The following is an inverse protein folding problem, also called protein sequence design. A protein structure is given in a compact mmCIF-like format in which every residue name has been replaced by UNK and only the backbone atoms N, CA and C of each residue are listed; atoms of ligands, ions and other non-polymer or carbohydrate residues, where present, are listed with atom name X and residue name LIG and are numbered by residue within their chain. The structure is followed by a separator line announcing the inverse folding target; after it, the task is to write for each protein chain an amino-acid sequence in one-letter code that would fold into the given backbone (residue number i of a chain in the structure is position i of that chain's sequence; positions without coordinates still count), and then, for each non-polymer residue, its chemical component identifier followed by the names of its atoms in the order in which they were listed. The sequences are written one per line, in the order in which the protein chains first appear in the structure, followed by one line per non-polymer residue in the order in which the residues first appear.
data_IF_247438384747
#
_entry.id   IF_247438384747
#
_cell.length_a   1.000
_cell.length_b   1.000
_cell.length_c   1.000
_cell.angle_alpha   90.00
_cell.angle_beta   90.00
_cell.angle_gamma   90.00
#
_symmetry.space_group_name_H-M   'P 1'
#
loop_
_entity.id
_entity.type
_entity.pdbx_description
1 polymer ?
#
# COMPACT_ATOMS: atom_id res chain seq x y z
N UNK A 1 -27.15 36.00 -66.03
CA UNK A 1 -25.38 35.86 -64.90
C UNK A 1 -25.27 35.48 -63.81
N UNK A 2 -25.32 33.98 -63.65
CA UNK A 2 -25.33 33.27 -62.58
C UNK A 2 -24.56 32.18 -62.49
N UNK A 3 -23.56 32.28 -62.11
CA UNK A 3 -22.46 31.05 -62.21
C UNK A 3 -21.06 31.55 -61.39
N UNK A 4 -21.14 32.41 -60.06
CA UNK A 4 -19.93 32.79 -59.30
C UNK A 4 -19.67 32.82 -58.00
N UNK A 5 -20.31 31.47 -57.29
CA UNK A 5 -20.25 31.44 -55.89
C UNK A 5 -19.79 29.68 -55.34
N UNK A 6 -19.18 28.78 -56.75
CA UNK A 6 -18.77 27.19 -56.04
C UNK A 6 -17.52 27.42 -55.90
N UNK A 7 -16.42 27.71 -56.20
CA UNK A 7 -15.28 27.51 -56.63
C UNK A 7 -14.52 28.28 -54.99
N UNK A 8 -14.81 28.36 -53.52
CA UNK A 8 -14.49 28.99 -52.41
C UNK A 8 -14.44 27.54 -51.47
N UNK A 9 -14.05 26.67 -52.02
CA UNK A 9 -13.91 25.98 -50.48
C UNK A 9 -12.49 23.95 -51.20
N UNK A 10 -13.04 24.28 -52.48
CA UNK A 10 -11.95 22.97 -52.92
C UNK A 10 -10.05 22.83 -52.65
N UNK A 11 -9.43 23.72 -52.53
CA UNK A 11 -8.09 23.35 -52.21
C UNK A 11 -7.39 23.45 -51.14
N UNK A 12 -8.28 24.04 -50.30
CA UNK A 12 -7.84 23.03 -49.24
C UNK A 12 -7.81 22.01 -48.25
N UNK A 13 -8.37 20.88 -49.01
CA UNK A 13 -8.92 19.20 -48.27
C UNK A 13 -7.83 18.56 -48.81
N UNK A 14 -6.26 19.44 -49.27
CA UNK A 14 -5.22 18.21 -49.60
C UNK A 14 -4.19 18.17 -49.20
N UNK A 15 -4.12 18.86 -47.98
CA UNK A 15 -2.96 18.92 -46.99
C UNK A 15 -3.09 17.93 -45.67
N UNK A 16 -4.04 16.97 -46.09
CA UNK A 16 -4.38 15.81 -45.20
C UNK A 16 -2.45 14.95 -44.76
N UNK A 17 -1.93 15.41 -44.59
CA UNK A 17 -0.56 14.70 -44.22
C UNK A 17 -0.52 13.77 -43.07
N UNK A 18 -1.01 12.68 -43.47
CA UNK A 18 -1.11 11.57 -42.80
C UNK A 18 0.14 11.12 -42.20
N UNK A 19 0.39 11.54 -40.94
CA UNK A 19 1.61 11.07 -40.44
C UNK A 19 1.66 9.94 -39.95
N UNK A 20 2.53 8.85 -40.26
CA UNK A 20 1.96 7.04 -39.66
C UNK A 20 2.85 7.33 -38.49
N UNK A 21 1.67 7.22 -37.52
CA UNK A 21 2.06 6.75 -36.14
C UNK A 21 3.11 5.98 -35.70
N UNK A 22 3.52 6.17 -34.37
CA UNK A 22 4.54 4.88 -34.13
C UNK A 22 4.21 3.53 -34.07
N UNK A 23 4.75 2.84 -34.44
CA UNK A 23 4.63 0.83 -34.34
C UNK A 23 4.18 1.06 -33.20
N UNK A 24 2.83 0.25 -32.60
CA UNK A 24 2.83 -0.34 -31.48
C UNK A 24 3.04 -1.50 -31.36
N UNK A 25 4.08 -2.68 -30.92
CA UNK A 25 3.63 -3.92 -31.04
C UNK A 25 2.86 -4.33 -30.20
N UNK A 26 2.07 -5.48 -30.18
CA UNK A 26 0.84 -6.43 -29.09
C UNK A 26 1.35 -6.57 -27.97
N UNK A 27 2.56 -6.95 -27.43
CA UNK A 27 3.25 -6.84 -26.21
C UNK A 27 3.24 -5.63 -25.77
N UNK A 28 3.24 -4.59 -26.15
CA UNK A 28 3.30 -3.21 -25.35
C UNK A 28 2.44 -2.58 -25.02
N UNK A 29 0.74 -3.77 -25.25
CA UNK A 29 -0.26 -3.26 -24.97
C UNK A 29 -1.06 -4.08 -23.79
N UNK A 30 0.34 -4.61 -22.96
CA UNK A 30 -0.07 -4.99 -21.41
C UNK A 30 0.29 -4.13 -20.46
N UNK A 31 -0.43 -4.36 -19.16
CA UNK A 31 0.00 -3.36 -18.03
C UNK A 31 1.21 -3.23 -17.47
N UNK A 32 1.77 -1.56 -17.47
CA UNK A 32 3.08 -2.05 -16.51
C UNK A 32 3.19 -2.33 -15.43
N UNK A 33 4.05 -2.44 -14.64
CA UNK A 33 4.46 -2.81 -13.60
C UNK A 33 3.71 -2.05 -12.68
N UNK A 34 3.34 -2.52 -11.40
CA UNK A 34 2.78 -2.03 -10.47
C UNK A 34 4.24 -0.66 -9.69
N UNK A 35 3.81 -0.01 -9.22
CA UNK A 35 5.10 1.09 -8.66
C UNK A 35 4.57 1.65 -7.24
N UNK A 36 5.69 1.87 -6.74
CA UNK A 36 6.00 2.20 -5.36
C UNK A 36 5.75 0.78 -4.96
N UNK A 37 5.94 -0.25 -5.25
CA UNK A 37 5.82 -1.98 -4.16
C UNK A 37 7.13 -1.75 -2.96
N UNK A 38 5.99 -1.56 -1.78
CA UNK A 38 7.28 -2.28 -0.64
C UNK A 38 6.87 -2.97 0.21
N UNK A 39 7.55 -3.49 0.77
CA UNK A 39 7.16 -4.34 2.38
C UNK A 39 7.74 -4.10 3.40
N UNK A 40 6.77 -4.23 4.49
CA UNK A 40 7.52 -4.03 5.46
C UNK A 40 6.82 -5.00 6.99
N UNK A 41 7.46 -5.31 7.82
CA UNK A 41 6.93 -6.08 8.94
C UNK A 41 5.98 -5.10 9.35
N UNK A 42 4.85 -5.35 9.77
CA UNK A 42 4.03 -4.47 10.60
C UNK A 42 3.39 -5.70 11.41
N UNK A 43 4.01 -5.99 13.12
CA UNK A 43 3.71 -6.69 13.85
C UNK A 43 3.84 -8.21 13.88
N UNK A 44 3.03 -8.71 13.13
CA UNK A 44 3.22 -10.79 13.49
C UNK A 44 2.95 -10.44 11.90
N UNK A 45 3.34 -9.72 11.34
CA UNK A 45 2.39 -10.00 9.48
C UNK A 45 3.71 -9.06 8.76
N UNK A 46 3.37 -9.32 7.40
CA UNK A 46 4.19 -8.51 6.55
C UNK A 46 3.06 -7.37 6.18
N UNK A 47 3.58 -6.19 5.74
CA UNK A 47 2.60 -5.24 5.19
C UNK A 47 3.26 -4.64 3.75
N UNK A 48 2.64 -5.44 2.48
CA UNK A 48 2.40 -5.19 1.34
C UNK A 48 1.92 -4.17 0.48
N UNK A 49 2.38 -2.97 0.30
CA UNK A 49 1.87 -1.90 -0.55
C UNK A 49 2.37 -1.63 -2.07
N UNK A 50 1.46 -1.44 -2.82
CA UNK A 50 1.60 -1.08 -3.90
C UNK A 50 0.88 -0.09 -4.84
N UNK A 51 1.20 0.36 -6.07
CA UNK A 51 0.32 1.22 -6.58
C UNK A 51 -0.30 0.65 -8.02
N UNK A 52 -1.40 0.60 -8.44
CA UNK A 52 -1.87 0.26 -9.34
C UNK A 52 -1.50 0.41 -10.98
N UNK A 53 -0.87 0.50 -11.78
CA UNK A 53 -0.68 0.73 -13.32
C UNK A 53 -1.41 1.48 -13.70
N UNK A 54 -1.51 2.48 -14.07
CA UNK A 54 -2.89 3.37 -14.99
C UNK A 54 -2.51 3.26 -16.52
N UNK A 55 -2.05 3.23 -16.92
CA UNK A 55 -1.27 2.85 -18.27
C UNK A 55 -0.67 0.94 -18.71
N UNK A 56 -0.37 0.96 -19.99
CA UNK A 56 0.04 -0.12 -20.62
C UNK A 56 1.69 0.26 -21.32
N UNK A 57 2.70 -0.36 -21.12
CA UNK A 57 3.80 0.05 -21.55
C UNK A 57 4.16 0.61 -22.87
N UNK A 58 3.02 1.17 -23.55
CA UNK A 58 3.25 1.68 -25.10
C UNK A 58 2.26 3.05 -24.46
N UNK A 59 2.70 3.51 -22.99
CA UNK A 59 2.14 4.62 -22.33
C UNK A 59 0.43 5.43 -22.30
N UNK A 60 -0.27 4.51 -22.98
CA UNK A 60 -1.70 4.56 -23.25
C UNK A 60 -2.58 4.38 -22.01
N UNK A 61 -3.51 4.35 -21.45
CA UNK A 61 -5.03 4.46 -20.52
C UNK A 61 -5.01 2.89 -20.71
N UNK A 62 -4.55 2.44 -19.54
CA UNK A 62 -4.61 1.45 -19.07
C UNK A 62 -6.88 1.57 -18.44
N UNK A 63 -7.64 0.86 -19.45
CA UNK A 63 -9.14 0.82 -19.22
C UNK A 63 -9.60 -0.58 -18.76
N UNK A 64 -8.71 -1.83 -18.79
CA UNK A 64 -9.32 -3.09 -19.07
C UNK A 64 -8.33 -3.69 -17.63
N UNK A 65 -7.93 -2.97 -16.83
CA UNK A 65 -7.05 -3.80 -15.62
C UNK A 65 -8.14 -4.78 -14.79
N UNK A 66 -8.05 -5.70 -14.48
CA UNK A 66 -9.04 -6.79 -13.84
C UNK A 66 -8.42 -6.58 -12.35
N UNK A 67 -7.06 -6.72 -12.46
CA UNK A 67 -6.20 -6.93 -11.03
C UNK A 67 -4.57 -7.14 -10.90
N UNK A 68 -4.35 -7.91 -9.56
CA UNK A 68 -2.51 -8.03 -9.21
C UNK A 68 -2.96 -9.25 -9.54
N UNK A 69 -1.60 -10.08 -9.70
CA UNK A 69 -1.15 -11.68 -9.07
C UNK A 69 -0.14 -10.87 -8.10
N UNK A 70 0.23 -11.81 -6.86
CA UNK A 70 1.10 -11.57 -6.14
C UNK A 70 1.69 -12.95 -6.20
N UNK A 71 2.55 -12.63 -5.76
CA UNK A 71 4.01 -13.92 -5.92
C UNK A 71 4.51 -13.77 -4.68
N UNK A 72 5.06 -14.74 -4.04
CA UNK A 72 5.49 -14.93 -2.94
C UNK A 72 6.91 -15.67 -2.93
N UNK A 73 8.17 -15.65 -2.42
CA UNK A 73 9.03 -17.00 -2.04
C UNK A 73 9.55 -16.33 -0.32
N UNK A 74 9.81 -17.34 0.12
CA UNK A 74 9.73 -17.67 1.33
C UNK A 74 11.23 -18.53 1.29
N UNK A 75 12.23 -17.87 1.58
CA UNK A 75 13.17 -18.33 2.38
C UNK A 75 13.23 -18.49 4.01
N UNK A 76 13.41 -19.63 4.71
CA UNK A 76 13.81 -20.14 5.88
C UNK A 76 15.12 -19.99 6.17
N UNK A 77 15.75 -19.49 7.27
CA UNK A 77 17.10 -20.38 7.52
C UNK A 77 17.33 -21.45 8.12
N UNK A 78 16.40 -22.45 8.42
CA UNK A 78 16.29 -24.01 8.30
C UNK A 78 15.60 -24.53 7.25
N UNK A 79 15.68 -24.85 6.44
CA UNK A 79 15.01 -25.38 5.08
C UNK A 79 15.00 -26.77 5.57
N UNK A 80 13.39 -26.90 5.26
CA UNK A 80 12.84 -28.40 5.25
C UNK A 80 13.51 -29.02 4.41
N UNK A 81 14.08 -30.37 5.40
CA UNK A 81 15.04 -30.93 4.97
C UNK A 81 15.23 -31.39 3.29
N UNK A 82 13.94 -31.79 2.71
CA UNK A 82 13.80 -32.33 1.79
C UNK A 82 13.23 -31.73 0.41
N UNK A 83 13.64 -30.49 0.26
CA UNK A 83 13.09 -29.61 -0.97
C UNK A 83 14.03 -28.35 -1.42
N UNK A 84 15.26 -28.43 -1.70
CA UNK A 84 16.33 -27.50 -2.57
C UNK A 84 15.33 -26.46 -3.89
N UNK A 85 14.57 -27.00 -4.34
CA UNK A 85 13.94 -26.31 -5.34
C UNK A 85 12.52 -25.33 -4.78
N UNK A 86 12.34 -26.06 -3.74
CA UNK A 86 10.75 -25.24 -3.38
C UNK A 86 11.15 -24.05 -2.42
N UNK A 87 12.48 -23.75 -2.54
CA UNK A 87 12.78 -22.18 -1.49
C UNK A 87 13.41 -20.92 -2.49
N UNK A 88 14.01 -21.74 -3.62
CA UNK A 88 14.17 -20.73 -4.50
C UNK A 88 13.42 -19.92 -5.73
N UNK A 89 12.05 -20.38 -5.83
CA UNK A 89 10.87 -20.02 -6.98
C UNK A 89 10.08 -19.57 -6.40
N UNK A 90 9.52 -18.62 -6.76
CA UNK A 90 8.16 -17.53 -6.58
C UNK A 90 6.93 -17.90 -7.15
N UNK A 91 6.27 -18.71 -5.90
CA UNK A 91 4.67 -19.31 -5.76
C UNK A 91 3.88 -18.10 -6.02
N UNK A 92 2.57 -18.74 -6.71
CA UNK A 92 1.46 -17.65 -6.52
C UNK A 92 0.70 -17.69 -5.02
N UNK A 93 1.15 -16.86 -4.40
CA UNK A 93 0.26 -16.02 -2.99
C UNK A 93 -1.21 -16.03 -3.17
N UNK A 94 -1.49 -14.71 -3.87
CA UNK A 94 -2.59 -14.37 -3.75
C UNK A 94 -3.06 -13.75 -5.26
N UNK A 95 -4.34 -13.70 -6.21
CA UNK A 95 -4.84 -12.98 -6.65
C UNK A 95 -5.87 -12.35 -6.14
N UNK A 96 -5.83 -10.52 -6.50
CA UNK A 96 -7.08 -9.79 -6.31
C UNK A 96 -7.09 -8.83 -7.14
N UNK A 97 -8.39 -8.80 -6.87
CA UNK A 97 -9.21 -8.48 -8.32
C UNK A 97 -9.52 -6.76 -7.78
N UNK A 98 -9.44 -5.63 -8.45
CA UNK A 98 -9.35 -4.55 -8.59
C UNK A 98 -10.71 -3.73 -7.77
N UNK A 99 -11.95 -4.73 -8.47
CA UNK A 99 -13.74 -4.65 -8.08
C UNK A 99 -14.25 -5.77 -6.77
N UNK A 100 -13.17 -6.27 -6.25
CA UNK A 100 -13.56 -7.25 -5.37
C UNK A 100 -12.80 -6.60 -3.58
N UNK A 101 -14.04 -6.52 -3.20
CA UNK A 101 -13.54 -6.44 -1.75
C UNK A 101 -13.11 -7.70 -0.95
N UNK A 102 -11.70 -7.59 -0.47
CA UNK A 102 -11.15 -8.95 0.20
C UNK A 102 -10.51 -8.59 1.71
N UNK A 103 -10.85 -8.77 2.56
CA UNK A 103 -10.97 -8.02 4.03
C UNK A 103 -9.37 -8.36 4.33
N UNK A 104 -8.35 -8.87 3.63
CA UNK A 104 -6.82 -9.24 3.72
C UNK A 104 -5.98 -7.97 2.99
N UNK A 105 -6.75 -7.35 1.97
CA UNK A 105 -6.14 -6.03 1.42
C UNK A 105 -7.42 -4.82 1.47
N UNK A 106 -6.77 -3.73 1.51
CA UNK A 106 -6.97 -2.20 1.53
C UNK A 106 -6.97 -1.86 0.51
N UNK A 107 -8.02 -0.98 -0.08
CA UNK A 107 -7.91 0.21 -1.27
C UNK A 107 -7.88 1.74 -0.86
N UNK A 108 -7.08 2.17 -1.33
CA UNK A 108 -7.32 4.31 -1.31
C UNK A 108 -6.47 4.61 -2.40
N UNK A 109 -7.66 4.86 -3.23
CA UNK A 109 -7.77 5.09 -4.84
C UNK A 109 -6.88 3.78 -5.53
N UNK A 110 -5.43 4.46 -5.65
CA UNK A 110 -5.02 3.48 -6.54
C UNK A 110 -3.86 2.36 -6.12
N UNK A 111 -3.83 2.79 -4.59
CA UNK A 111 -2.89 2.65 -3.87
C UNK A 111 -3.84 0.89 -3.46
N UNK A 112 -2.99 0.29 -3.33
CA UNK A 112 -3.48 -0.97 -2.95
C UNK A 112 -2.44 -1.57 -1.27
N UNK A 113 -3.17 -2.16 0.18
CA UNK A 113 -1.99 -2.20 1.06
C UNK A 113 -2.63 -3.59 0.98
N UNK A 114 -1.89 -5.02 0.92
CA UNK A 114 -2.20 -6.10 1.63
C UNK A 114 -1.50 -6.61 2.92
N UNK A 115 -2.36 -7.29 4.00
CA UNK A 115 -1.36 -7.84 5.31
C UNK A 115 -1.26 -9.74 4.76
N UNK A 116 0.14 -9.87 5.02
CA UNK A 116 0.55 -11.34 4.99
C UNK A 116 0.76 -11.66 6.02
N UNK A 117 -0.69 -12.48 6.53
CA UNK A 117 -0.45 -12.58 8.27
C UNK A 117 0.13 -14.63 7.72
N UNK A 118 0.53 -14.97 6.85
CA UNK A 118 1.07 -16.27 6.95
C UNK A 118 2.55 -16.57 6.91
N UNK A 119 3.50 -15.74 7.86
CA UNK A 119 4.81 -15.70 8.01
C UNK A 119 4.97 -16.03 9.58
N UNK A 120 6.02 -16.59 9.30
CA UNK A 120 7.62 -17.54 10.33
C UNK A 120 8.33 -16.40 11.20
N UNK A 121 8.57 -16.37 12.13
CA UNK A 121 9.87 -15.72 12.38
C UNK A 121 10.93 -16.37 12.06
N UNK A 122 11.76 -15.36 12.00
CA UNK A 122 13.17 -15.26 11.37
C UNK A 122 13.06 -15.84 9.62
N UNK A 123 11.60 -15.74 9.08
CA UNK A 123 11.58 -16.35 7.44
C UNK A 123 11.84 -15.21 6.69
N UNK A 124 13.35 -14.90 5.44
CA UNK A 124 12.78 -13.94 4.41
C UNK A 124 11.71 -13.67 3.44
N UNK A 125 11.28 -12.97 3.18
CA UNK A 125 10.30 -13.05 1.98
C UNK A 125 10.08 -12.18 1.21
N UNK A 126 10.15 -12.83 0.08
CA UNK A 126 10.11 -11.76 -1.67
C UNK A 126 9.17 -11.55 -1.85
N UNK A 127 8.53 -10.56 -2.12
CA UNK A 127 7.07 -10.59 -2.99
C UNK A 127 7.52 -9.82 -4.39
N UNK A 128 6.56 -9.98 -5.58
CA UNK A 128 6.14 -9.66 -6.45
C UNK A 128 5.30 -9.38 -7.18
N UNK A 129 4.85 -8.21 -7.70
CA UNK A 129 3.13 -7.98 -8.18
C UNK A 129 3.28 -7.97 -9.58
N UNK A 130 2.02 -8.91 -10.16
CA UNK A 130 2.17 -8.70 -11.66
C UNK A 130 0.76 -8.11 -11.65
N UNK A 131 0.45 -7.36 -12.56
CA UNK A 131 -1.09 -6.64 -13.50
C UNK A 131 -1.79 -8.08 -14.06
N UNK A 132 -3.00 -7.75 -14.11
CA UNK A 132 -3.45 -8.20 -15.34
C UNK A 132 -4.94 -8.22 -15.72
N UNK A 133 -5.28 -7.72 -16.89
CA UNK A 133 -6.09 -7.23 -17.88
C UNK A 133 -7.47 -8.20 -17.94
N UNK A 134 -8.56 -7.63 -17.78
CA UNK A 134 -9.92 -8.69 -17.81
C UNK A 134 -9.90 -9.89 -19.00
N UNK A 135 -9.13 -9.23 -19.26
CA UNK A 135 -8.79 -11.03 -20.56
C UNK A 135 -7.71 -12.34 -19.99
N UNK A 136 -7.30 -11.46 -18.57
CA UNK A 136 -6.27 -12.29 -18.11
C UNK A 136 -4.87 -12.60 -18.05
N UNK A 137 -4.95 -11.36 -19.58
CA UNK A 137 -3.32 -11.05 -19.62
C UNK A 137 -2.43 -9.85 -18.74
N UNK A 138 -0.93 -11.09 -18.34
CA UNK A 138 -0.26 -10.74 -17.84
C UNK A 138 0.43 -9.44 -18.28
N UNK A 139 0.88 -8.17 -17.58
CA UNK A 139 1.60 -7.22 -17.91
C UNK A 139 2.92 -7.42 -17.25
N UNK A 140 3.80 -6.03 -17.12
CA UNK A 140 5.12 -6.23 -16.32
C UNK A 140 4.83 -6.61 -14.77
N UNK A 141 5.81 -7.46 -14.90
CA UNK A 141 6.47 -7.54 -13.16
C UNK A 141 6.76 -6.77 -12.10
N UNK A 142 6.78 -6.36 -11.58
CA UNK A 142 6.96 -5.15 -10.07
C UNK A 142 8.61 -5.68 -10.40
N UNK A 143 9.67 -4.60 -9.63
CA UNK A 143 10.85 -5.37 -9.24
C UNK A 143 10.62 -5.86 -7.75
N UNK A 144 11.31 -6.96 -7.37
CA UNK A 144 11.44 -7.90 -6.09
C UNK A 144 11.36 -6.89 -5.06
N UNK A 145 10.85 -6.91 -3.97
CA UNK A 145 10.61 -6.34 -2.45
C UNK A 145 11.00 -7.42 -1.82
N UNK A 146 11.74 -7.53 -0.58
CA UNK A 146 11.71 -8.28 0.70
C UNK A 146 12.29 -7.63 1.89
N UNK A 147 11.51 -8.49 2.82
CA UNK A 147 11.64 -8.11 4.41
C UNK A 147 12.23 -9.39 5.35
N UNK A 148 12.90 -9.17 6.21
CA UNK A 148 12.98 -10.21 7.25
C UNK A 148 11.98 -10.12 8.04
N UNK A 149 11.16 -11.54 8.40
CA UNK A 149 10.24 -10.98 9.94
C UNK A 149 11.11 -11.51 11.16
N UNK A 150 11.40 -10.37 11.64
CA UNK A 150 12.26 -10.63 13.18
C UNK A 150 10.91 -10.31 14.53
N UNK A 151 11.25 -10.60 15.33
CA UNK A 151 10.48 -10.56 16.31
C UNK A 151 9.75 -9.12 16.90
N UNK A 152 8.30 -9.18 16.81
CA UNK A 152 7.83 -7.76 16.82
C UNK A 152 8.32 -6.88 17.81
N UNK A 153 8.50 -5.85 17.52
CA UNK A 153 9.41 -4.67 19.22
C UNK A 153 7.77 -4.48 19.51
N UNK A 154 8.02 -4.49 21.10
CA UNK A 154 6.87 -3.78 21.90
C UNK A 154 6.38 -3.25 22.36
N UNK A 155 4.90 -3.15 21.97
CA UNK A 155 4.03 -1.57 21.43
C UNK A 155 4.14 -0.85 22.88
N UNK A 156 3.91 0.33 22.33
CA UNK A 156 3.24 1.18 23.51
C UNK A 156 1.98 1.11 24.12
N UNK A 157 1.86 1.45 25.35
CA UNK A 157 0.33 2.06 25.50
C UNK A 157 0.16 3.41 25.69
N UNK A 158 -0.92 3.70 24.95
CA UNK A 158 -1.87 4.57 24.11
C UNK A 158 -2.84 5.23 25.36
N UNK A 159 -2.57 6.39 25.88
CA UNK A 159 -3.19 7.27 26.46
C UNK A 159 -4.38 8.05 26.10
N UNK A 160 -5.45 8.72 26.40
CA UNK A 160 -6.33 9.50 25.61
C UNK A 160 -6.79 10.54 26.49
N UNK A 161 -6.43 12.09 26.29
CA UNK A 161 -6.88 13.15 27.13
C UNK A 161 -7.60 14.02 26.37
N UNK A 162 -9.10 13.76 25.74
CA UNK A 162 -10.36 14.27 24.89
C UNK A 162 -10.23 16.09 25.60
N UNK A 163 -10.25 16.96 24.83
CA UNK A 163 -11.08 18.45 25.25
C UNK A 163 -12.00 18.66 24.43
N UNK A 164 -12.64 19.68 24.32
CA UNK A 164 -13.55 20.34 23.38
C UNK A 164 -13.22 20.64 21.84
N UNK A 165 -11.99 20.55 21.67
CA UNK A 165 -11.23 21.28 20.19
C UNK A 165 -10.51 20.20 19.63
N UNK A 166 -10.27 19.42 19.98
CA UNK A 166 -9.00 18.32 20.20
C UNK A 166 -9.01 17.34 20.83
N UNK A 167 -7.84 16.31 20.75
CA UNK A 167 -7.57 15.22 21.47
C UNK A 167 -6.10 14.52 21.96
N UNK A 168 -5.63 14.84 22.64
CA UNK A 168 -4.25 14.50 23.12
C UNK A 168 -4.25 13.23 22.90
N UNK A 169 -3.44 12.53 22.46
CA UNK A 169 -2.97 11.01 22.63
C UNK A 169 -1.58 11.28 23.25
N UNK A 170 -0.83 10.30 23.94
CA UNK A 170 0.60 10.20 24.95
C UNK A 170 0.81 8.39 24.87
N UNK A 171 1.85 8.58 23.93
CA UNK A 171 2.73 7.57 24.17
C UNK A 171 3.66 6.80 25.21
N UNK A 172 3.37 5.70 25.80
CA UNK A 172 4.07 4.94 26.86
C UNK A 172 4.41 3.58 26.86
N UNK A 173 6.15 3.92 26.37
CA UNK A 173 6.60 2.47 26.36
C UNK A 173 8.16 2.39 26.54
N UNK A 174 8.16 1.10 26.39
CA UNK A 174 9.90 1.07 26.79
C UNK A 174 10.41 1.06 25.34
N UNK A 175 11.78 1.43 25.32
CA UNK A 175 12.70 1.49 24.40
C UNK A 175 12.99 0.34 23.68
N UNK A 176 13.28 0.35 22.51
CA UNK A 176 13.84 -1.13 21.64
C UNK A 176 14.36 -1.48 22.59
N UNK A 177 14.72 -2.73 22.77
CA UNK A 177 16.89 -3.54 23.08
C UNK A 177 17.47 -3.56 22.01
N UNK A 178 16.81 -3.85 20.58
CA UNK A 178 17.66 -3.87 19.58
C UNK A 178 16.78 -2.69 18.24
N UNK A 179 18.11 -2.30 18.18
CA UNK A 179 17.91 -1.39 16.93
C UNK A 179 17.33 0.34 17.38
N UNK A 180 17.06 1.08 17.05
CA UNK A 180 16.88 2.36 17.25
C UNK A 180 15.44 2.73 17.09
N UNK A 181 14.66 3.79 18.09
CA UNK A 181 13.28 4.24 18.31
C UNK A 181 13.69 5.28 16.71
N UNK A 182 12.34 4.67 15.96
CA UNK A 182 12.36 6.13 15.09
C UNK A 182 10.71 6.98 15.33
N UNK A 183 9.90 6.55 16.00
CA UNK A 183 8.92 6.93 16.33
C UNK A 183 7.75 5.88 16.34
N UNK A 184 6.45 6.74 16.21
CA UNK A 184 5.04 5.88 15.88
C UNK A 184 4.46 6.13 15.44
N UNK A 185 3.99 5.45 13.96
CA UNK A 185 2.46 5.58 13.51
C UNK A 185 0.98 5.29 14.31
N UNK A 186 0.54 6.29 13.98
CA UNK A 186 -0.84 6.58 15.20
C UNK A 186 -2.07 6.14 13.88
N UNK A 187 -2.89 4.86 14.13
CA UNK A 187 -3.97 4.78 13.58
C UNK A 187 -5.25 5.23 13.94
N UNK A 188 -6.65 5.74 12.88
CA UNK A 188 -7.59 6.47 13.60
C UNK A 188 -8.56 5.47 12.76
N UNK A 189 -9.78 5.23 13.55
CA UNK A 189 -11.40 5.04 12.89
C UNK A 189 -12.57 5.93 13.79
N UNK A 190 -13.50 5.54 12.88
CA UNK A 190 -14.43 5.71 13.83
C UNK A 190 -14.87 4.96 14.62
N UNK A 191 -15.62 4.99 15.91
CA UNK A 191 -16.00 3.79 16.84
C UNK A 191 -16.85 3.01 15.83
N UNK A 192 -16.66 1.86 16.12
CA UNK A 192 -17.41 0.37 15.64
C UNK A 192 -16.70 0.21 13.95
N UNK A 193 -15.80 0.85 13.76
CA UNK A 193 -15.19 0.70 11.96
C UNK A 193 -13.80 0.10 12.36
N UNK A 194 -13.87 -0.46 11.37
CA UNK A 194 -12.26 -1.34 11.50
C UNK A 194 -11.06 -0.13 11.33
N UNK A 195 -9.77 -0.07 11.93
CA UNK A 195 -8.54 1.06 12.24
C UNK A 195 -7.89 0.64 10.68
N UNK A 196 -7.54 1.96 10.21
CA UNK A 196 -7.41 1.36 8.56
C UNK A 196 -5.89 0.53 9.19
N UNK A 197 -5.50 0.20 7.40
CA UNK A 197 -3.70 -0.36 7.38
C UNK A 197 -2.90 0.34 6.95
N UNK A 198 -3.05 1.66 6.83
CA UNK A 198 -2.42 3.04 6.92
C UNK A 198 -2.55 3.89 7.84
N UNK A 199 -1.18 4.57 8.71
CA UNK A 199 -1.34 5.59 9.65
C UNK A 199 -2.03 6.96 9.56
N UNK A 200 -2.63 7.49 10.13
CA UNK A 200 -2.97 8.61 10.16
C UNK A 200 -1.45 9.96 9.98
N UNK A 201 -0.73 9.24 10.45
CA UNK A 201 0.43 10.18 10.24
C UNK A 201 1.18 10.04 8.90
N UNK A 202 1.68 10.82 8.08
CA UNK A 202 2.78 10.84 7.02
C UNK A 202 4.42 10.33 7.19
N UNK A 203 4.57 10.39 8.25
CA UNK A 203 5.93 10.14 8.78
C UNK A 203 6.09 9.89 10.70
N UNK A 204 6.49 8.78 11.16
CA UNK A 204 6.53 8.59 12.15
C UNK A 204 6.88 9.75 13.16
N UNK A 205 5.91 9.48 13.87
CA UNK A 205 6.16 10.63 15.16
C UNK A 205 7.17 10.39 16.17
N UNK A 206 7.92 11.11 16.04
CA UNK A 206 9.09 11.04 16.98
C UNK A 206 9.06 11.65 18.70
N UNK A 207 7.89 12.23 18.63
CA UNK A 207 7.19 12.72 20.20
C UNK A 207 6.62 11.59 20.72
N UNK A 208 6.87 12.09 22.30
CA UNK A 208 6.03 11.16 23.33
C UNK A 208 4.46 11.39 23.03
N UNK A 209 3.97 12.32 22.33
CA UNK A 209 2.38 13.06 22.78
C UNK A 209 1.94 13.62 20.87
N UNK A 210 0.69 13.29 20.71
CA UNK A 210 0.24 13.80 19.50
C UNK A 210 -1.41 14.55 19.89
N UNK A 211 -2.02 15.59 18.90
CA UNK A 211 -2.91 16.06 19.38
C UNK A 211 -3.37 16.48 17.90
N UNK A 212 -4.81 15.39 18.26
CA UNK A 212 -5.64 15.44 17.05
C UNK A 212 -6.64 16.35 17.11
N UNK A 213 -6.31 16.71 15.78
CA UNK A 213 -7.24 17.81 15.97
C UNK A 213 -8.31 17.90 14.21
N UNK A 214 -9.84 18.36 14.19
CA UNK A 214 -10.39 19.05 13.45
C UNK A 214 -11.60 17.85 13.33
N UNK A 215 -11.87 17.04 14.62
CA UNK A 215 -12.35 16.40 14.76
C UNK A 215 -13.60 16.60 14.41
N UNK A 216 -15.53 15.69 13.80
CA UNK A 216 -16.14 16.30 14.32
C UNK A 216 -16.85 16.11 15.43
N UNK A 217 -17.16 17.33 16.28
CA UNK A 217 -18.88 16.79 17.49
C UNK A 217 -19.16 15.48 17.34
N UNK A 218 -19.76 14.96 18.11
CA UNK A 218 -20.29 13.73 18.58
C UNK A 218 -20.07 12.59 17.91
N UNK A 219 -19.20 12.38 17.64
CA UNK A 219 -18.44 11.25 16.89
C UNK A 219 -17.47 10.77 17.64
N UNK A 220 -17.36 9.37 17.94
CA UNK A 220 -16.62 9.04 19.01
C UNK A 220 -15.55 7.98 17.91
N UNK A 221 -14.17 8.79 18.33
CA UNK A 221 -12.64 7.97 17.59
C UNK A 221 -11.97 6.74 18.05
N UNK A 222 -11.71 5.88 17.66
CA UNK A 222 -11.19 4.51 18.10
C UNK A 222 -9.61 5.21 17.57
N UNK A 223 -8.71 4.41 18.27
CA UNK A 223 -7.35 5.54 18.14
C UNK A 223 -6.23 3.77 18.79
N UNK A 224 -5.39 3.45 18.28
CA UNK A 224 -4.15 2.24 18.17
C UNK A 224 -2.66 2.74 17.75
N UNK A 225 -1.87 2.71 18.18
CA UNK A 225 -0.62 3.10 17.58
C UNK A 225 0.52 1.18 17.37
N UNK A 226 1.41 1.70 16.41
CA UNK A 226 2.39 0.90 16.73
C UNK A 226 4.15 1.61 16.68
N UNK A 227 4.34 1.21 17.71
CA UNK A 227 6.26 1.90 18.14
C UNK A 227 7.16 1.20 16.69
N UNK A 228 7.79 2.14 15.71
CA UNK A 228 8.67 1.90 14.83
C UNK A 228 10.13 2.07 14.96
N UNK A 229 10.67 0.93 15.09
CA UNK A 229 12.09 0.54 15.27
C UNK A 229 12.67 0.57 13.75
N UNK A 230 14.31 1.08 13.81
CA UNK A 230 15.21 0.80 12.74
C UNK A 230 15.94 -0.28 13.44
N UNK A 231 16.03 -0.96 12.35
CA UNK A 231 16.94 -2.10 13.01
C UNK A 231 18.49 -2.18 12.68
N UNK A 232 19.23 -2.89 12.68
CA UNK A 232 20.49 -2.63 12.68
C UNK A 232 20.72 -3.16 11.50
N UNK A 233 19.86 -4.16 10.74
CA UNK A 233 20.00 -3.93 9.05
C UNK A 233 19.62 -2.77 8.14
N UNK A 234 19.20 -1.93 9.01
CA UNK A 234 18.75 -0.92 8.27
C UNK A 234 17.20 -0.88 8.07
N UNK A 235 16.49 -1.96 7.96
CA UNK A 235 15.21 -1.95 7.88
C UNK A 235 14.45 -1.50 9.24
N UNK A 236 13.08 -0.75 9.12
CA UNK A 236 12.13 -0.31 9.65
C UNK A 236 11.08 -1.79 9.87
N UNK A 237 11.08 -1.85 11.09
CA UNK A 237 9.61 -2.82 11.98
C UNK A 237 8.83 -2.24 12.30
N UNK A 238 7.64 -2.86 12.47
CA UNK A 238 6.80 -2.28 13.49
C UNK A 238 6.58 -3.17 14.73
N UNK A 239 5.88 -2.55 15.80
CA UNK A 239 5.32 -3.29 16.84
C UNK A 239 4.03 -4.18 16.32
N UNK A 240 3.56 -4.77 17.16
CA UNK A 240 2.20 -4.95 17.10
C UNK A 240 1.29 -3.85 17.45
N UNK A 241 -0.17 -4.21 17.33
CA UNK A 241 -1.00 -2.52 17.56
C UNK A 241 -0.76 -2.37 18.89
N UNK A 242 -0.82 -1.55 19.75
CA UNK A 242 -1.08 -0.86 21.25
C UNK A 242 -2.54 -1.24 21.36
N UNK A 243 -2.42 -0.82 23.21
CA UNK A 243 -3.99 -0.95 23.62
C UNK A 243 -4.75 -0.19 22.67
N UNK A 244 -6.19 -0.59 22.22
CA UNK A 244 -7.01 0.21 21.89
C UNK A 244 -7.58 1.17 22.42
N UNK A 245 -7.70 2.64 22.17
CA UNK A 245 -8.39 3.61 23.40
C UNK A 245 -9.13 4.48 22.28
N UNK A 246 -10.28 4.99 22.97
CA UNK A 246 -11.51 5.51 22.28
C UNK A 246 -11.87 7.05 23.33
N UNK A 247 -12.46 8.10 22.63
CA UNK A 247 -12.41 9.18 23.13
C UNK A 247 -13.66 10.28 21.88
N UNK A 248 -14.38 11.08 22.32
CA UNK A 248 -14.66 12.04 21.41
C UNK A 248 -14.55 13.25 22.00
N UNK A 249 -14.65 14.58 21.28
CA UNK A 249 -14.89 15.49 21.85
C UNK A 249 -15.34 16.14 22.88
N UNK A 250 -14.90 17.08 24.03
CA UNK A 250 -15.84 16.87 25.19
C UNK A 250 -16.73 18.46 25.17
N UNK A 251 -18.09 18.01 25.62
CA UNK A 251 -18.64 19.74 25.84
C UNK A 251 -18.13 20.73 26.09
N UNK A 252 -18.06 21.50 25.74
CA UNK A 252 -18.08 22.89 26.51
C UNK A 252 -18.35 23.08 28.08
N UNK A 253 -17.71 23.05 29.04
CA UNK A 253 -18.04 22.79 30.77
C UNK A 253 -19.33 24.47 30.56
#
# INVERSE_FOLDING_TARGET
MRRLSLLLVIPLLLAACGKKGPLIYPDMLVPEAPSAVTVRQAGVGMRLSFVLPRKDLAEQSLTDLAGVRILKRESMPSPPQDCPACTDSFRLFRTLYVDVQDGSVRRYGSLMVLLDSDVRAAGVYTYRVVPFTKKGVDGAASAPVTATMVPPPIPPVLHIFPSPTDIRLEFVGLLPVIGSLVGYDLYRAVKGEDLPFLPLNKAPLSGSSFTDSGLNRGVTYSYAARLIVRMPTGELVESILSNQVEGALREDE
#
